data_IF_315918293892
#
_entry.id   IF_315918293892
#
_cell.length_a   1.000
_cell.length_b   1.000
_cell.length_c   1.000
_cell.angle_alpha   90.00
_cell.angle_beta   90.00
_cell.angle_gamma   90.00
#
_symmetry.space_group_name_H-M   'P 1'
#
loop_
_entity.id
_entity.type
_entity.pdbx_description
1 polymer ?
#
# COMPACT_ATOMS: atom_id res chain seq x y z
N UNK A 1 -18.14 -35.54 64.51
CA UNK A 1 -18.55 -34.51 63.29
C UNK A 1 -18.52 -35.03 62.09
N UNK A 2 -19.47 -35.35 61.55
CA UNK A 2 -19.04 -35.72 60.25
C UNK A 2 -18.79 -34.95 59.14
N UNK A 3 -17.82 -35.19 58.00
CA UNK A 3 -17.30 -34.56 56.63
C UNK A 3 -18.21 -34.84 56.10
N UNK A 4 -18.69 -34.57 55.27
CA UNK A 4 -19.60 -35.86 53.94
C UNK A 4 -18.53 -35.49 53.00
N UNK A 5 -18.46 -36.76 51.97
CA UNK A 5 -17.56 -36.89 51.33
C UNK A 5 -18.28 -36.91 49.77
N UNK A 6 -18.81 -36.07 49.26
CA UNK A 6 -19.59 -35.81 47.94
C UNK A 6 -18.54 -36.34 46.34
N UNK A 7 -18.30 -37.46 46.20
CA UNK A 7 -17.90 -37.72 44.66
C UNK A 7 -18.49 -37.38 43.94
N UNK A 8 -18.42 -36.09 42.94
CA UNK A 8 -17.92 -35.63 41.72
C UNK A 8 -17.49 -36.75 40.74
N UNK A 9 -17.83 -37.31 39.86
CA UNK A 9 -17.70 -38.20 38.22
C UNK A 9 -17.34 -37.30 37.22
N UNK A 10 -16.31 -37.26 36.60
CA UNK A 10 -16.22 -36.70 35.40
C UNK A 10 -17.12 -36.92 34.09
N UNK A 11 -17.76 -36.25 33.80
CA UNK A 11 -18.46 -36.68 32.55
C UNK A 11 -17.44 -36.71 31.66
N UNK A 12 -16.90 -37.36 30.17
CA UNK A 12 -16.12 -37.59 29.77
C UNK A 12 -17.02 -37.35 27.87
N UNK A 13 -17.01 -36.15 27.79
CA UNK A 13 -17.59 -35.99 26.36
C UNK A 13 -16.58 -35.88 25.65
N UNK A 14 -16.90 -37.04 24.51
CA UNK A 14 -15.96 -37.54 23.63
C UNK A 14 -16.46 -36.36 22.40
N UNK A 15 -15.96 -35.37 21.83
CA UNK A 15 -16.27 -34.90 20.83
C UNK A 15 -15.22 -35.64 19.81
N UNK A 16 -16.36 -36.39 18.65
CA UNK A 16 -15.42 -36.81 17.83
C UNK A 16 -15.91 -35.61 16.95
N UNK A 17 -14.33 -35.67 16.70
CA UNK A 17 -13.64 -34.61 15.20
C UNK A 17 -14.38 -35.24 14.72
N UNK A 18 -15.37 -34.80 13.90
CA UNK A 18 -15.29 -34.82 12.35
C UNK A 18 -14.37 -34.10 11.46
N UNK A 19 -13.65 -34.75 10.61
CA UNK A 19 -12.67 -34.06 9.39
C UNK A 19 -13.67 -33.77 8.48
N UNK A 20 -14.42 -32.85 8.08
CA UNK A 20 -14.88 -32.58 6.85
C UNK A 20 -13.68 -31.68 6.33
N UNK A 21 -13.17 -32.78 5.14
CA UNK A 21 -12.20 -32.84 4.26
C UNK A 21 -12.82 -31.83 3.06
N UNK A 22 -13.31 -30.48 3.39
CA UNK A 22 -14.01 -29.81 2.12
C UNK A 22 -12.52 -29.99 1.11
N UNK A 23 -12.87 -30.45 -0.10
CA UNK A 23 -12.08 -29.99 -1.26
C UNK A 23 -12.46 -28.34 -1.89
N UNK A 24 -12.00 -27.81 -1.70
CA UNK A 24 -12.33 -26.44 -1.94
C UNK A 24 -11.63 -26.46 -3.63
N UNK A 25 -12.38 -27.36 -4.43
CA UNK A 25 -12.25 -27.35 -5.65
C UNK A 25 -12.14 -25.63 -6.09
N UNK A 26 -11.19 -25.09 -6.15
CA UNK A 26 -10.47 -23.99 -6.99
C UNK A 26 -11.22 -23.72 -8.71
N UNK A 27 -12.62 -23.82 -8.99
CA UNK A 27 -12.97 -23.94 -10.44
C UNK A 27 -11.82 -22.54 -11.00
N UNK A 28 -11.01 -23.13 -11.64
CA UNK A 28 -10.86 -22.17 -12.29
C UNK A 28 -11.37 -21.41 -13.13
N UNK A 29 -12.04 -20.48 -12.87
CA UNK A 29 -12.35 -19.13 -13.66
C UNK A 29 -11.00 -19.02 -14.13
N UNK A 30 -10.97 -19.06 -15.45
CA UNK A 30 -10.28 -19.07 -16.65
C UNK A 30 -11.12 -18.20 -17.17
N UNK A 31 -10.39 -16.67 -16.78
CA UNK A 31 -10.91 -15.68 -17.36
C UNK A 31 -10.55 -15.23 -18.40
N UNK A 32 -10.62 -16.20 -19.45
CA UNK A 32 -10.74 -15.87 -20.80
C UNK A 32 -11.81 -15.78 -21.70
N UNK A 33 -12.48 -13.93 -21.34
CA UNK A 33 -13.39 -13.59 -22.15
C UNK A 33 -14.27 -12.06 -21.68
N UNK A 34 -13.63 -11.01 -22.60
CA UNK A 34 -13.96 -9.64 -22.36
C UNK A 34 -12.97 -8.74 -21.73
N UNK A 35 -12.00 -9.05 -21.94
CA UNK A 35 -11.14 -7.71 -21.40
C UNK A 35 -11.62 -5.94 -22.54
N UNK A 36 -13.00 -6.08 -22.47
CA UNK A 36 -12.99 -4.63 -22.94
C UNK A 36 -12.25 -3.59 -21.87
N UNK A 37 -11.27 -2.80 -22.85
CA UNK A 37 -10.59 -1.59 -22.43
C UNK A 37 -11.42 -1.00 -21.83
N UNK A 38 -12.51 -0.86 -21.04
CA UNK A 38 -13.15 -0.01 -20.48
C UNK A 38 -11.87 0.91 -19.89
N UNK A 39 -11.56 2.41 -20.55
CA UNK A 39 -10.38 2.81 -20.09
C UNK A 39 -10.83 3.24 -18.50
N UNK A 40 -9.86 3.22 -17.62
CA UNK A 40 -9.82 2.78 -16.37
C UNK A 40 -9.81 4.53 -15.75
N UNK A 41 -10.71 5.08 -15.96
CA UNK A 41 -11.08 6.39 -15.47
C UNK A 41 -10.81 6.50 -13.89
N UNK A 42 -9.74 6.80 -13.34
CA UNK A 42 -9.89 7.47 -12.07
C UNK A 42 -11.22 8.44 -11.55
N UNK A 43 -11.80 9.48 -12.38
CA UNK A 43 -12.82 9.84 -11.78
C UNK A 43 -14.25 8.34 -11.69
N UNK A 44 -14.32 7.49 -12.41
CA UNK A 44 -15.18 6.24 -12.76
C UNK A 44 -15.52 5.37 -11.50
N UNK A 45 -14.05 5.58 -10.82
CA UNK A 45 -14.08 4.43 -10.03
C UNK A 45 -12.61 3.68 -9.12
N UNK A 46 -12.40 3.36 -8.12
CA UNK A 46 -10.87 2.77 -7.87
C UNK A 46 -10.67 1.83 -8.58
N UNK A 47 -9.33 2.52 -9.10
CA UNK A 47 -8.14 0.84 -9.46
C UNK A 47 -6.99 1.55 -9.07
N UNK A 48 -6.10 0.21 -8.64
CA UNK A 48 -4.83 1.06 -9.39
C UNK A 48 -4.08 1.06 -10.27
N UNK A 49 -4.42 1.07 -11.19
CA UNK A 49 -3.89 1.35 -12.78
C UNK A 49 -4.28 2.81 -12.67
N UNK A 50 -5.34 3.25 -12.21
CA UNK A 50 -5.85 4.40 -12.62
C UNK A 50 -5.16 5.13 -11.42
N UNK A 51 -4.67 5.22 -10.84
CA UNK A 51 -4.18 6.01 -9.50
C UNK A 51 -3.23 6.19 -9.84
N UNK A 52 -2.37 4.93 -10.35
CA UNK A 52 -0.77 5.59 -11.14
C UNK A 52 -0.87 6.25 -12.08
N UNK A 53 -1.92 6.12 -12.96
CA UNK A 53 -2.03 6.87 -14.22
C UNK A 53 -2.34 8.71 -14.01
N UNK A 54 -2.49 9.16 -12.30
CA UNK A 54 -2.78 10.16 -12.07
C UNK A 54 -1.24 10.85 -11.48
N UNK A 55 -0.34 10.16 -11.74
CA UNK A 55 1.13 9.91 -11.32
C UNK A 55 1.89 10.76 -12.52
N UNK A 56 2.41 12.06 -12.80
CA UNK A 56 3.38 12.23 -14.01
C UNK A 56 4.57 11.56 -14.04
N UNK A 57 4.58 11.23 -15.05
CA UNK A 57 6.04 10.26 -15.29
C UNK A 57 7.59 11.58 -15.39
N UNK A 58 7.20 12.67 -15.88
CA UNK A 58 8.36 13.77 -16.11
C UNK A 58 8.93 13.74 -14.72
N UNK A 59 10.07 14.01 -14.18
CA UNK A 59 10.89 14.18 -12.86
C UNK A 59 10.32 12.93 -11.96
N UNK A 60 10.27 11.48 -12.21
CA UNK A 60 10.09 10.45 -11.28
C UNK A 60 11.90 10.20 -10.53
N UNK A 61 11.76 10.39 -9.41
CA UNK A 61 12.98 9.88 -8.67
C UNK A 61 13.49 8.71 -9.17
N UNK A 62 14.35 8.37 -9.16
CA UNK A 62 14.90 6.77 -9.31
C UNK A 62 14.56 5.83 -8.17
N UNK A 63 14.10 6.30 -6.99
CA UNK A 63 13.60 5.58 -5.72
C UNK A 63 12.47 6.78 -5.36
N UNK A 64 10.88 6.03 -5.35
CA UNK A 64 9.95 6.29 -5.04
C UNK A 64 8.87 5.50 -4.09
N UNK A 65 7.87 5.85 -3.38
CA UNK A 65 7.13 5.54 -3.11
C UNK A 65 5.76 5.79 -3.46
N UNK A 66 4.99 4.84 -3.62
CA UNK A 66 3.46 4.90 -4.37
C UNK A 66 2.34 4.45 -3.40
N UNK A 67 1.01 5.25 -2.30
CA UNK A 67 0.62 4.91 -1.58
C UNK A 67 -0.99 5.18 -2.33
N UNK A 68 -2.02 4.22 -2.06
CA UNK A 68 -3.31 4.20 -2.87
C UNK A 68 -4.52 3.60 -2.06
N UNK A 69 -5.44 4.31 -1.76
CA UNK A 69 -6.65 3.28 -1.63
C UNK A 69 -7.87 4.04 -1.79
N UNK A 70 -9.03 3.58 -2.20
CA UNK A 70 -10.39 3.53 -2.24
C UNK A 70 -10.99 3.81 -0.86
N UNK A 71 -11.16 4.67 -0.25
CA UNK A 71 -11.76 5.09 0.85
C UNK A 71 -13.30 4.66 1.05
N UNK A 72 -13.86 5.11 0.10
CA UNK A 72 -15.37 4.62 0.21
C UNK A 72 -15.33 2.88 -0.22
N UNK A 73 -14.98 2.53 -1.13
CA UNK A 73 -14.68 0.94 -0.90
C UNK A 73 -14.15 0.23 0.51
N UNK A 74 -13.36 0.94 1.17
CA UNK A 74 -13.27 0.62 2.23
C UNK A 74 -14.18 0.41 3.48
N UNK A 75 -14.38 1.88 3.25
CA UNK A 75 -15.70 2.22 4.40
C UNK A 75 -17.13 1.81 3.91
N UNK A 76 -17.38 0.95 2.68
CA UNK A 76 -18.52 0.14 2.79
C UNK A 76 -18.09 -1.65 3.36
N UNK A 77 -16.39 -1.79 3.16
CA UNK A 77 -16.03 -3.28 3.50
C UNK A 77 -16.46 -3.14 5.21
N UNK A 78 -15.79 -1.89 5.24
CA UNK A 78 -16.12 -1.77 6.94
C UNK A 78 -17.23 -1.69 7.92
N UNK A 79 -18.41 -1.73 6.98
CA UNK A 79 -19.16 -0.86 7.29
C UNK A 79 -19.27 0.24 8.35
N UNK A 80 -18.50 1.15 8.09
CA UNK A 80 -18.27 2.46 8.57
C UNK A 80 -19.03 3.67 8.00
N UNK A 81 -20.23 4.14 8.65
CA UNK A 81 -20.37 5.78 7.83
C UNK A 81 -19.47 6.37 8.10
N UNK A 82 -18.86 7.71 6.76
CA UNK A 82 -17.88 8.44 6.99
C UNK A 82 -18.68 9.68 7.15
N UNK A 83 -18.17 10.84 8.19
CA UNK A 83 -18.72 12.05 8.51
C UNK A 83 -17.78 12.77 8.91
N UNK A 84 -18.22 14.20 8.84
CA UNK A 84 -17.18 15.46 9.10
C UNK A 84 -16.54 15.24 10.35
N UNK A 85 -17.13 14.15 11.44
CA UNK A 85 -15.94 13.77 12.53
C UNK A 85 -15.20 12.89 12.16
N UNK A 86 -14.44 12.88 11.75
CA UNK A 86 -13.09 11.67 11.66
C UNK A 86 -12.97 10.98 12.77
N UNK A 87 -12.75 11.75 14.23
CA UNK A 87 -12.42 11.00 15.30
C UNK A 87 -13.45 10.10 15.65
N UNK A 88 -14.72 9.94 15.10
CA UNK A 88 -15.53 8.79 15.50
C UNK A 88 -15.30 8.12 14.28
N UNK A 89 -14.95 7.58 13.00
CA UNK A 89 -14.83 7.01 11.69
C UNK A 89 -13.38 6.43 11.48
N UNK A 90 -12.63 7.55 11.07
CA UNK A 90 -11.29 7.14 10.89
C UNK A 90 -10.40 6.35 11.66
N UNK A 91 -10.27 6.09 12.96
CA UNK A 91 -9.64 4.96 13.80
C UNK A 91 -10.12 3.56 13.69
N UNK A 92 -11.24 3.43 13.60
CA UNK A 92 -11.84 2.24 12.77
C UNK A 92 -11.54 1.51 11.49
N UNK A 93 -11.23 2.52 10.70
CA UNK A 93 -10.63 2.47 9.24
C UNK A 93 -9.15 2.21 9.36
N UNK A 94 -8.31 2.66 10.16
CA UNK A 94 -6.79 2.70 10.17
C UNK A 94 -6.17 1.88 10.96
N UNK A 95 -6.88 1.51 12.48
CA UNK A 95 -6.02 0.90 13.62
C UNK A 95 -6.69 -0.05 14.33
N UNK A 96 -7.65 -0.21 13.95
CA UNK A 96 -8.44 -1.04 14.41
C UNK A 96 -8.05 -2.76 14.64
N UNK A 97 -8.12 -3.55 16.01
CA UNK A 97 -7.62 -4.53 16.12
C UNK A 97 -8.17 -5.47 15.40
N UNK A 98 -9.35 -5.72 14.29
CA UNK A 98 -10.00 -6.57 13.29
C UNK A 98 -10.24 -6.06 12.26
N UNK A 99 -9.46 -4.87 11.66
CA UNK A 99 -9.67 -3.72 10.43
C UNK A 99 -8.91 -4.87 9.31
N UNK A 100 -9.84 -5.49 8.42
CA UNK A 100 -9.03 -6.21 7.40
C UNK A 100 -8.16 -5.78 6.24
N UNK A 101 -8.36 -4.57 6.08
CA UNK A 101 -7.48 -3.65 5.20
C UNK A 101 -6.59 -2.60 5.71
N UNK A 102 -5.24 -2.91 5.38
CA UNK A 102 -4.29 -1.66 5.88
C UNK A 102 -4.18 -0.52 5.40
N UNK A 103 -4.82 0.37 5.84
CA UNK A 103 -5.10 2.31 5.25
C UNK A 103 -3.39 3.48 5.06
N UNK A 104 -2.55 3.04 4.50
CA UNK A 104 -1.36 3.74 4.84
C UNK A 104 -2.14 5.42 4.62
N UNK A 105 -2.49 6.32 5.62
CA UNK A 105 -2.44 7.24 5.27
C UNK A 105 -1.40 8.42 4.80
N UNK A 106 -1.45 9.12 3.85
CA UNK A 106 -0.51 9.86 3.57
C UNK A 106 0.00 11.38 4.62
N UNK A 107 0.85 12.15 4.81
CA UNK A 107 0.67 12.59 5.68
C UNK A 107 0.25 14.09 5.56
N UNK A 108 0.07 14.11 4.35
CA UNK A 108 -0.51 15.86 3.48
C UNK A 108 -1.79 15.19 4.02
N UNK A 109 -2.50 14.24 3.91
CA UNK A 109 -4.36 13.61 4.27
C UNK A 109 -4.37 13.97 5.54
N UNK A 110 -3.14 13.43 6.61
CA UNK A 110 -3.18 13.41 8.02
C UNK A 110 -3.37 14.85 8.13
N UNK A 111 -2.77 15.59 7.44
CA UNK A 111 -2.72 16.71 7.71
C UNK A 111 -3.84 17.89 7.34
N UNK A 112 -4.43 17.66 6.44
CA UNK A 112 -5.45 18.12 5.98
C UNK A 112 -6.62 17.78 6.94
N UNK A 113 -6.82 16.95 7.39
CA UNK A 113 -7.81 15.84 8.12
C UNK A 113 -7.77 16.58 9.71
N UNK A 114 -6.69 17.60 10.02
CA UNK A 114 -6.53 17.91 11.10
C UNK A 114 -7.11 19.53 11.95
N UNK A 115 -8.02 19.10 10.97
CA UNK A 115 -9.32 20.15 11.07
C UNK A 115 -8.90 21.88 10.21
N UNK A 116 -7.76 22.24 9.99
CA UNK A 116 -6.93 23.50 9.03
C UNK A 116 -6.80 23.29 7.66
N UNK A 117 -7.05 21.82 7.00
CA UNK A 117 -7.56 21.96 5.94
C UNK A 117 -8.93 21.72 5.63
N UNK A 118 -10.08 21.89 6.41
CA UNK A 118 -11.39 22.17 5.64
C UNK A 118 -11.44 23.12 5.59
N UNK A 119 -11.15 24.59 6.42
CA UNK A 119 -11.54 26.13 6.68
C UNK A 119 -10.73 26.63 5.50
N UNK A 120 -9.04 25.84 5.18
CA UNK A 120 -8.38 26.59 4.08
C UNK A 120 -8.88 25.55 2.23
N UNK A 121 -9.64 24.55 2.00
CA UNK A 121 -9.62 24.01 1.46
C UNK A 121 -11.12 23.88 0.71
N UNK A 122 -12.23 24.03 1.47
CA UNK A 122 -13.50 23.79 1.47
C UNK A 122 -13.68 22.63 1.18
N UNK A 123 -13.06 21.53 1.59
CA UNK A 123 -13.24 20.15 1.65
C UNK A 123 -12.63 19.13 2.60
N UNK A 124 -12.81 18.17 3.33
CA UNK A 124 -12.39 17.21 4.06
C UNK A 124 -12.00 15.73 4.09
N UNK A 125 -11.57 15.24 4.42
CA UNK A 125 -11.49 13.34 4.44
C UNK A 125 -12.58 12.61 4.27
N UNK A 126 -13.91 13.09 4.69
CA UNK A 126 -14.87 12.21 4.59
C UNK A 126 -15.21 12.82 3.42
N UNK A 127 -14.88 13.85 2.64
CA UNK A 127 -15.26 14.32 0.99
C UNK A 127 -14.32 13.49 0.05
N UNK A 128 -13.45 12.86 0.32
CA UNK A 128 -12.71 11.93 -0.52
C UNK A 128 -12.43 10.80 -0.39
N UNK A 129 -13.57 10.45 -1.76
CA UNK A 129 -13.42 8.71 -2.12
C UNK A 129 -12.61 7.66 -2.16
N UNK A 130 -11.08 8.49 -2.81
CA UNK A 130 -10.19 7.27 -3.33
C UNK A 130 -8.80 8.70 -3.03
N UNK A 131 -7.62 8.15 -3.27
CA UNK A 131 -6.19 8.87 -3.53
C UNK A 131 -5.08 7.77 -3.63
N UNK A 132 -4.10 9.03 -4.32
CA UNK A 132 -2.75 8.24 -4.53
C UNK A 132 -1.64 9.20 -4.18
N UNK A 133 -1.06 9.03 -3.24
CA UNK A 133 0.11 9.49 -3.48
C UNK A 133 1.46 9.02 -3.60
N UNK A 134 2.21 9.85 -4.50
CA UNK A 134 3.68 9.75 -4.94
C UNK A 134 4.71 10.15 -3.61
N UNK A 135 5.45 9.67 -3.39
CA UNK A 135 6.52 10.39 -2.95
C UNK A 135 7.85 10.06 -3.18
N UNK A 136 8.98 11.05 -3.31
CA UNK A 136 10.19 11.07 -3.34
C UNK A 136 11.27 12.02 -2.97
N UNK A 137 11.19 12.00 -1.87
CA UNK A 137 12.14 13.03 -1.07
C UNK A 137 13.12 13.71 -2.27
N UNK A 138 13.11 15.16 -2.03
CA UNK A 138 11.75 16.16 -1.32
C UNK A 138 10.99 16.32 -1.37
N UNK A 139 10.41 15.85 -3.28
CA UNK A 139 9.09 15.58 -3.74
C UNK A 139 8.14 14.88 -3.46
N UNK A 140 6.99 15.29 -3.24
CA UNK A 140 5.73 14.43 -2.84
C UNK A 140 4.75 14.93 -3.74
N UNK A 141 3.33 14.22 -4.52
CA UNK A 141 1.89 14.56 -4.59
C UNK A 141 1.14 14.01 -3.86
N UNK A 142 0.05 14.49 -3.55
CA UNK A 142 -1.13 13.30 -3.61
C UNK A 142 -2.38 14.06 -4.32
N UNK A 143 -2.89 13.01 -5.53
CA UNK A 143 -3.92 13.33 -5.82
C UNK A 143 -5.56 12.81 -5.54
N UNK A 144 -6.28 12.98 -4.34
CA UNK A 144 -7.32 12.93 -4.62
C UNK A 144 -9.00 12.84 -4.97
N UNK A 145 -9.88 12.46 -5.39
CA UNK A 145 -11.16 11.99 -5.90
C UNK A 145 -12.14 11.98 -5.14
N UNK A 146 -13.30 12.54 -5.17
CA UNK A 146 -14.55 12.35 -4.17
C UNK A 146 -15.74 13.72 -4.93
N UNK A 147 -16.92 14.11 -3.70
CA UNK A 147 -17.56 15.15 -3.62
C UNK A 147 -16.61 16.44 -2.89
N UNK A 148 -15.69 16.71 -3.74
CA UNK A 148 -14.94 17.92 -3.54
C UNK A 148 -15.62 18.93 -3.74
N UNK A 149 -15.32 20.06 -3.25
CA UNK A 149 -15.77 21.81 -3.59
C UNK A 149 -14.54 22.55 -4.36
N UNK A 150 -14.83 23.37 -5.24
CA UNK A 150 -13.86 23.84 -5.81
C UNK A 150 -12.53 24.61 -5.16
N UNK A 151 -11.77 24.99 -5.45
CA UNK A 151 -10.39 25.47 -4.91
C UNK A 151 -10.97 26.86 -4.51
N UNK A 152 -10.74 26.90 -2.75
CA UNK A 152 -11.45 28.51 -2.60
C UNK A 152 -10.39 29.90 -2.86
N UNK A 153 -10.78 30.83 -3.50
CA UNK A 153 -10.32 32.38 -4.50
C UNK A 153 -9.50 32.83 -3.56
N UNK A 154 -9.16 31.96 -2.62
CA UNK A 154 -8.45 32.82 -1.26
C UNK A 154 -6.63 32.20 -1.47
N UNK A 155 -6.62 31.34 -2.13
CA UNK A 155 -5.38 30.59 -2.02
C UNK A 155 -4.85 31.51 -3.75
N UNK A 156 -3.56 31.68 -3.47
CA UNK A 156 -2.18 32.67 -4.28
C UNK A 156 -2.06 31.44 -5.62
N UNK A 157 -2.57 32.37 -6.28
CA UNK A 157 -1.89 31.56 -7.85
C UNK A 157 -0.12 31.77 -8.43
N UNK A 158 0.29 30.82 -8.51
CA UNK A 158 1.72 30.12 -8.77
C UNK A 158 1.73 30.19 -10.37
N UNK A 159 1.00 29.78 -10.87
CA UNK A 159 1.47 29.52 -12.40
C UNK A 159 -0.11 28.85 -13.04
N UNK A 160 -0.19 28.61 -14.19
CA UNK A 160 -1.85 28.39 -15.07
C UNK A 160 -1.86 27.53 -14.71
N UNK A 161 -3.16 27.39 -13.70
CA UNK A 161 -3.96 26.34 -12.91
C UNK A 161 -3.56 25.32 -11.26
N UNK A 162 -2.39 26.00 -11.35
CA UNK A 162 -1.43 26.14 -10.08
C UNK A 162 -1.68 27.06 -9.01
N UNK A 163 -2.07 26.81 -7.21
CA UNK A 163 -2.53 28.12 -6.86
C UNK A 163 -1.45 27.19 -5.70
N UNK A 164 -1.57 28.07 -4.42
CA UNK A 164 -0.60 27.81 -2.92
C UNK A 164 -1.24 28.41 -1.91
N UNK A 165 -1.32 27.46 -0.79
CA UNK A 165 -1.60 28.29 0.90
C UNK A 165 -1.10 29.18 1.06
N UNK A 166 0.32 29.55 0.32
CA UNK A 166 1.27 30.15 0.98
C UNK A 166 2.20 30.79 0.00
N UNK A 167 2.54 31.74 -0.19
CA UNK A 167 3.98 32.75 -0.95
C UNK A 167 5.43 31.93 -0.78
N UNK A 168 6.06 31.72 -1.35
CA UNK A 168 7.34 30.84 -1.04
C UNK A 168 7.62 29.92 -1.98
N UNK A 169 9.57 29.80 -1.94
CA UNK A 169 9.68 28.87 -3.09
C UNK A 169 9.61 27.38 -2.48
N UNK A 170 9.67 26.24 -3.31
CA UNK A 170 9.66 25.03 -3.17
C UNK A 170 10.48 24.63 -2.08
N UNK A 171 9.73 23.34 -0.91
CA UNK A 171 11.02 22.79 0.29
C UNK A 171 11.26 23.95 1.09
N UNK A 172 10.97 25.09 0.51
CA UNK A 172 11.39 26.27 2.01
C UNK A 172 10.33 25.95 3.30
N UNK A 173 11.27 26.20 4.13
CA UNK A 173 10.12 26.11 5.33
C UNK A 173 10.25 27.80 6.05
N UNK A 174 9.02 28.32 6.23
CA UNK A 174 8.85 29.52 6.42
C UNK A 174 8.22 29.39 7.75
N UNK A 175 9.06 28.84 9.40
CA UNK A 175 8.61 28.96 10.65
C UNK A 175 7.61 30.27 10.90
N UNK A 176 7.41 31.22 10.12
CA UNK A 176 6.33 32.26 10.67
C UNK A 176 4.85 31.30 10.59
N UNK A 177 5.02 30.68 9.34
CA UNK A 177 3.57 29.53 8.78
C UNK A 177 3.26 28.33 9.12
N UNK A 178 4.10 28.29 10.36
CA UNK A 178 4.21 26.88 11.17
C UNK A 178 2.71 26.30 12.03
N UNK A 179 1.51 25.97 11.40
CA UNK A 179 0.52 25.34 11.99
C UNK A 179 -0.05 26.48 11.03
N UNK A 180 -0.45 27.66 10.42
CA UNK A 180 -1.19 28.56 9.62
C UNK A 180 -1.26 27.80 8.47
N UNK A 181 -0.58 26.76 7.61
CA UNK A 181 -0.71 26.24 6.18
C UNK A 181 -0.92 24.79 6.65
N UNK A 182 -1.14 24.14 5.23
CA UNK A 182 -1.72 22.92 5.61
C UNK A 182 -0.21 21.65 6.24
N UNK A 183 0.48 21.91 4.99
CA UNK A 183 2.24 21.65 5.55
C UNK A 183 2.33 22.47 7.16
N UNK A 184 2.73 21.39 7.94
CA UNK A 184 2.73 21.79 9.48
C UNK A 184 4.18 22.45 9.53
N UNK A 185 5.66 21.94 8.61
CA UNK A 185 6.67 22.37 8.48
C UNK A 185 6.31 24.19 7.88
N UNK A 186 5.37 24.70 7.79
CA UNK A 186 5.11 25.96 7.39
C UNK A 186 5.71 26.06 5.26
N UNK A 187 6.15 24.54 4.91
CA UNK A 187 6.36 25.21 3.76
C UNK A 187 4.85 25.22 2.21
N UNK A 188 5.32 25.68 1.57
CA UNK A 188 4.30 25.88 0.40
C UNK A 188 4.25 24.88 0.11
N UNK A 189 2.32 24.68 -0.28
CA UNK A 189 1.53 23.28 -0.38
C UNK A 189 1.42 23.98 -1.92
N UNK A 190 1.57 23.31 -2.89
CA UNK A 190 0.67 23.71 -3.93
C UNK A 190 -0.34 22.70 -4.70
N UNK A 191 -1.49 23.76 -5.47
CA UNK A 191 -2.54 22.94 -5.52
C UNK A 191 -3.48 23.11 -6.65
N UNK A 192 -3.32 22.09 -7.46
CA UNK A 192 -4.14 22.07 -8.46
C UNK A 192 -5.42 20.67 -8.72
N UNK A 193 -6.68 21.56 -9.82
CA UNK A 193 -7.94 21.20 -9.71
C UNK A 193 -8.19 20.94 -11.03
N UNK A 194 -8.68 20.03 -11.34
CA UNK A 194 -9.56 19.50 -12.69
C UNK A 194 -10.74 18.19 -12.15
N UNK A 195 -11.88 18.45 -12.68
CA UNK A 195 -13.32 17.82 -12.49
C UNK A 195 -13.23 17.79 -10.85
N UNK A 196 -13.60 16.66 -10.53
CA UNK A 196 -13.42 16.24 -9.32
C UNK A 196 -12.39 15.52 -9.03
N UNK A 197 -11.16 16.27 -8.83
CA UNK A 197 -9.91 15.89 -8.49
C UNK A 197 -9.28 16.72 -7.84
N UNK A 198 -8.52 16.80 -6.86
CA UNK A 198 -7.50 17.56 -6.34
C UNK A 198 -6.03 17.68 -6.23
N UNK A 199 -4.69 17.73 -6.92
CA UNK A 199 -3.76 17.22 -6.88
C UNK A 199 -2.71 18.49 -5.59
N UNK A 200 -1.96 18.06 -4.81
CA UNK A 200 -1.57 18.82 -3.51
C UNK A 200 -0.10 18.20 -3.87
N UNK A 201 0.83 19.13 -3.74
CA UNK A 201 1.93 18.46 -4.01
C UNK A 201 3.08 19.59 -3.35
N UNK A 202 4.33 19.32 -3.40
CA UNK A 202 5.55 20.14 -2.60
C UNK A 202 6.34 20.93 -3.65
N UNK A 203 5.93 20.37 -4.93
CA UNK A 203 6.62 20.91 -5.93
C UNK A 203 5.74 21.81 -6.89
N UNK A 204 6.00 23.06 -7.44
CA UNK A 204 5.13 23.53 -8.57
C UNK A 204 5.61 22.67 -9.92
N UNK A 205 6.77 22.47 -10.04
CA UNK A 205 7.27 21.59 -11.37
C UNK A 205 6.11 20.42 -11.96
N UNK A 206 5.97 19.22 -9.86
CA UNK A 206 4.90 18.25 -10.33
C UNK A 206 3.22 18.87 -10.69
N UNK A 207 2.88 19.89 -9.96
CA UNK A 207 1.43 20.07 -9.89
C UNK A 207 1.27 20.92 -11.67
N UNK A 208 2.82 21.36 -12.00
CA UNK A 208 2.33 21.56 -13.52
C UNK A 208 2.34 20.51 -14.58
N UNK A 209 2.90 19.39 -14.14
CA UNK A 209 3.11 18.06 -14.76
C UNK A 209 1.89 17.32 -15.05
N UNK A 210 1.18 17.35 -13.36
CA UNK A 210 -0.01 17.45 -13.59
C UNK A 210 -1.28 17.80 -14.25
N UNK A 211 -1.07 19.18 -13.77
CA UNK A 211 -1.82 19.62 -14.75
C UNK A 211 -2.36 19.95 -16.53
N UNK A 212 -0.58 19.52 -17.18
CA UNK A 212 -0.70 19.41 -18.34
C UNK A 212 -1.37 18.19 -18.95
N UNK A 213 -1.32 17.06 -17.90
CA UNK A 213 -2.03 15.69 -18.19
C UNK A 213 -0.90 15.03 -19.65
N UNK A 214 0.61 15.03 -19.07
CA UNK A 214 1.75 14.63 -19.73
C UNK A 214 1.30 13.45 -19.56
N UNK A 215 2.63 12.43 -20.13
CA UNK A 215 2.64 10.65 -19.77
C UNK A 215 2.58 10.50 -18.01
N UNK A 216 2.24 9.27 -17.65
CA UNK A 216 2.23 8.87 -16.26
C UNK A 216 2.96 7.45 -15.83
N UNK A 217 2.83 7.69 -14.75
CA UNK A 217 3.55 6.11 -14.14
C UNK A 217 2.36 5.08 -15.15
N UNK A 218 1.29 5.27 -14.92
CA UNK A 218 0.55 4.45 -15.77
C UNK A 218 0.96 3.92 -17.28
N UNK A 219 1.93 4.66 -18.14
CA UNK A 219 2.77 4.50 -19.15
C UNK A 219 3.87 3.65 -19.03
N UNK A 220 4.81 3.63 -17.33
CA UNK A 220 5.89 2.59 -17.37
C UNK A 220 5.31 1.07 -16.76
N UNK A 221 6.05 0.36 -18.18
CA UNK A 221 5.70 -1.14 -18.26
C UNK A 221 5.44 -1.69 -17.06
N UNK A 222 6.84 -1.59 -16.01
CA UNK A 222 6.95 -2.17 -14.53
C UNK A 222 5.71 -1.81 -13.87
N UNK A 223 5.57 -0.31 -13.71
CA UNK A 223 4.74 0.04 -12.92
C UNK A 223 3.43 -0.28 -13.58
N UNK A 224 2.68 -0.18 -14.40
CA UNK A 224 1.33 -0.93 -14.71
C UNK A 224 1.34 -2.41 -14.66
N UNK A 225 1.92 -2.97 -14.85
CA UNK A 225 2.69 -4.77 -14.54
C UNK A 225 1.89 -4.83 -13.56
N UNK A 226 2.53 -4.59 -12.07
CA UNK A 226 2.39 -4.35 -10.79
C UNK A 226 0.93 -3.80 -10.26
N UNK A 227 0.36 -2.62 -11.32
CA UNK A 227 -0.91 -2.26 -11.15
C UNK A 227 -1.85 -3.45 -11.58
N UNK A 228 -1.81 -3.58 -12.52
CA UNK A 228 -2.42 -4.39 -12.97
C UNK A 228 -2.97 -5.66 -12.25
N UNK A 229 -1.75 -6.57 -11.71
CA UNK A 229 -1.89 -7.51 -10.53
C UNK A 229 -2.13 -7.45 -9.56
N UNK A 230 -2.22 -6.04 -9.07
CA UNK A 230 -3.28 -5.48 -8.02
C UNK A 230 -4.48 -5.46 -8.38
N UNK A 231 -4.73 -4.99 -9.23
CA UNK A 231 -6.16 -4.72 -9.90
C UNK A 231 -6.84 -6.42 -10.21
N UNK A 232 -5.80 -7.42 -10.54
CA UNK A 232 -6.81 -8.29 -10.89
C UNK A 232 -7.40 -9.01 -9.77
N UNK A 233 -6.48 -9.07 -8.25
CA UNK A 233 -6.70 -9.51 -7.30
C UNK A 233 -7.33 -8.71 -6.46
N UNK A 234 -8.60 -7.39 -6.90
CA UNK A 234 -9.04 -6.57 -6.30
C UNK A 234 -8.83 -5.76 -4.84
N UNK A 235 -7.52 -5.26 -5.10
CA UNK A 235 -7.21 -4.33 -4.11
C UNK A 235 -7.62 -3.23 -3.85
N UNK A 236 -7.82 -2.96 -2.91
CA UNK A 236 -8.85 -1.74 -2.24
C UNK A 236 -7.46 -0.52 -1.88
N UNK A 237 -6.85 -1.25 -0.68
CA UNK A 237 -5.64 0.16 -0.71
C UNK A 237 -4.23 -1.03 -1.74
N UNK A 238 -3.63 0.12 -1.83
CA UNK A 238 -2.26 -1.07 -2.13
C UNK A 238 -0.45 0.33 -1.92
N UNK A 239 0.41 -0.30 -2.08
CA UNK A 239 1.42 0.31 -1.81
C UNK A 239 2.78 -0.12 -2.70
N UNK A 240 3.36 0.78 -3.70
CA UNK A 240 4.36 0.50 -4.45
C UNK A 240 5.79 0.82 -4.19
N UNK A 241 6.84 0.57 -4.12
CA UNK A 241 8.17 0.94 -4.27
C UNK A 241 9.31 -0.07 -4.50
N UNK A 242 10.61 0.22 -4.36
CA UNK A 242 11.74 -0.31 -5.34
C UNK A 242 11.83 -1.21 -4.26
N UNK A 243 12.82 -2.32 -4.57
CA UNK A 243 13.20 -3.34 -3.37
C UNK A 243 14.28 -2.64 -2.68
N UNK A 244 14.62 -3.04 -1.15
CA UNK A 244 16.06 -3.12 -0.62
C UNK A 244 16.97 -4.07 -1.37
N UNK A 245 18.20 -3.09 -2.01
CA UNK A 245 19.36 -4.07 -2.26
C UNK A 245 19.25 -5.28 -0.89
N UNK A 246 19.86 -6.62 -1.18
CA UNK A 246 20.28 -7.65 -0.75
C UNK A 246 22.20 -7.54 -0.24
N UNK A 247 21.92 -7.34 1.08
CA UNK A 247 23.49 -7.72 1.35
C UNK A 247 23.86 -7.81 2.49
N UNK A 248 24.42 -8.58 2.84
CA UNK A 248 25.55 -8.91 4.12
C UNK A 248 25.21 -7.80 5.15
N UNK A 249 25.61 -6.49 4.79
CA UNK A 249 25.65 -5.45 5.87
C UNK A 249 23.73 -5.15 6.19
N UNK A 250 23.05 -5.72 5.42
CA UNK A 250 21.37 -4.88 5.28
C UNK A 250 20.79 -5.98 6.31
N UNK A 251 21.80 -7.48 6.64
CA UNK A 251 21.49 -8.41 7.58
C UNK A 251 21.74 -7.87 9.08
N UNK A 252 23.22 -7.68 9.20
CA UNK A 252 23.84 -7.56 10.06
C UNK A 252 24.14 -6.72 10.80
N UNK A 253 23.53 -5.26 9.81
CA UNK A 253 24.33 -3.62 10.14
C UNK A 253 25.40 -3.13 9.73
N UNK A 254 25.13 -1.68 9.75
CA UNK A 254 26.44 -1.15 9.07
C UNK A 254 27.77 -1.49 9.45
N UNK A 255 27.82 -1.41 11.40
CA UNK A 255 29.05 -2.25 11.26
C UNK A 255 29.62 -3.54 11.33
N UNK A 256 29.24 -4.57 10.53
CA UNK A 256 29.08 -5.68 10.15
C UNK A 256 30.47 -5.42 9.17
N UNK A 257 31.94 -6.48 9.72
CA UNK A 257 32.56 -6.57 9.10
C UNK A 257 32.73 -6.92 7.59
N UNK A 258 33.47 -6.86 6.81
CA UNK A 258 33.77 -7.61 5.30
C UNK A 258 33.34 -8.78 5.18
N UNK A 259 33.87 -9.52 6.05
CA UNK A 259 33.68 -10.95 6.38
C UNK A 259 32.64 -11.18 6.90
N UNK A 260 31.88 -10.81 8.00
CA UNK A 260 30.71 -11.50 8.30
C UNK A 260 29.39 -11.01 7.29
N UNK A 261 29.61 -9.75 6.90
CA UNK A 261 28.65 -9.67 5.50
C UNK A 261 28.62 -10.62 4.74
N UNK A 262 29.84 -11.11 3.54
CA UNK A 262 29.85 -11.80 2.99
C UNK A 262 29.48 -13.34 3.78
N UNK A 263 29.91 -13.82 5.17
CA UNK A 263 29.43 -14.69 5.60
C UNK A 263 27.51 -14.69 5.56
N UNK A 264 27.06 -13.45 6.23
CA UNK A 264 25.30 -13.87 5.98
C UNK A 264 25.13 -13.50 4.87
N UNK A 265 25.26 -13.02 3.76
CA UNK A 265 25.21 -12.76 2.45
C UNK A 265 24.75 -14.67 1.73
N UNK A 266 26.07 -15.71 1.79
CA UNK A 266 26.22 -16.87 1.55
C UNK A 266 25.25 -17.48 2.20
N UNK A 267 24.86 -17.44 3.46
CA UNK A 267 24.25 -18.38 4.63
C UNK A 267 22.42 -17.93 3.94
N UNK A 268 22.09 -16.78 3.69
CA UNK A 268 21.12 -16.30 2.90
C UNK A 268 20.60 -15.92 1.39
N UNK A 269 21.83 -16.23 1.12
CA UNK A 269 21.79 -16.10 -0.44
C UNK A 269 20.86 -16.93 -1.46
N UNK A 270 20.06 -17.66 -1.20
CA UNK A 270 19.34 -19.09 -1.31
C UNK A 270 17.84 -18.53 -1.24
N UNK A 271 17.82 -17.79 0.17
CA UNK A 271 16.02 -17.09 0.17
C UNK A 271 16.14 -15.83 -0.58
N UNK A 272 16.83 -15.60 -1.78
CA UNK A 272 16.27 -13.96 -2.13
C UNK A 272 16.76 -15.13 -3.96
N UNK A 273 15.41 -14.37 -4.16
CA UNK A 273 15.13 -14.69 -5.94
C UNK A 273 16.51 -14.54 -6.94
N UNK A 274 17.04 -15.13 -7.78
CA UNK A 274 18.38 -15.25 -8.54
C UNK A 274 18.84 -14.59 -9.52
N UNK A 275 17.18 -13.69 -9.90
CA UNK A 275 17.55 -12.88 -10.88
C UNK A 275 17.15 -11.57 -10.19
N UNK A 276 17.11 -10.11 -10.50
CA UNK A 276 16.78 -8.92 -9.51
C UNK A 276 15.45 -9.17 -10.04
N UNK A 277 14.62 -8.24 -8.71
CA UNK A 277 12.97 -7.54 -9.74
C UNK A 277 13.16 -6.52 -9.03
N UNK A 278 12.76 -5.11 -9.79
CA UNK A 278 13.31 -4.22 -9.87
C UNK A 278 12.06 -3.04 -9.20
N UNK A 279 10.55 -3.98 -9.14
CA UNK A 279 9.54 -3.44 -8.11
C UNK A 279 8.53 -3.98 -7.10
N UNK A 280 8.78 -3.87 -6.01
CA UNK A 280 7.47 -4.62 -5.06
C UNK A 280 6.39 -3.55 -5.14
N UNK A 281 4.89 -4.11 -5.14
CA UNK A 281 3.88 -3.97 -4.63
C UNK A 281 3.07 -5.02 -3.52
N UNK A 282 2.28 -4.07 -2.85
CA UNK A 282 1.37 -4.53 -1.84
C UNK A 282 0.07 -4.29 -2.04
N UNK A 283 -0.91 -5.26 -1.82
CA UNK A 283 -2.30 -4.76 -2.22
C UNK A 283 -3.27 -5.38 -1.19
N UNK A 284 -4.30 -4.58 0.11
CA UNK A 284 -5.23 -5.39 0.72
C UNK A 284 -6.39 -5.42 0.13
N UNK A 285 -7.26 -6.54 0.32
CA UNK A 285 -8.39 -6.80 -0.35
C UNK A 285 -9.21 -7.82 0.82
N UNK A 286 -10.53 -7.05 0.36
CA UNK A 286 -11.88 -8.53 0.98
C UNK A 286 -12.21 -9.07 -0.03
N UNK A 287 -12.22 -10.53 0.17
CA UNK A 287 -12.63 -10.95 -1.10
C UNK A 287 -13.73 -12.37 0.08
N UNK A 288 -14.80 -12.73 -0.28
CA UNK A 288 -16.00 -13.27 -0.08
C UNK A 288 -15.66 -13.00 2.02
N UNK A 289 -15.63 -11.27 2.29
CA UNK A 289 -15.89 -11.39 3.82
C UNK A 289 -14.91 -11.89 4.21
N UNK A 290 -13.33 -12.39 3.88
CA UNK A 290 -12.32 -12.54 4.34
C UNK A 290 -11.26 -11.65 3.86
N UNK A 291 -10.28 -11.15 4.70
CA UNK A 291 -9.13 -10.66 4.32
C UNK A 291 -7.90 -11.34 3.48
N UNK A 292 -7.53 -10.50 2.07
CA UNK A 292 -6.46 -11.04 1.46
C UNK A 292 -5.72 -9.96 1.24
N UNK A 293 -4.16 -10.57 1.11
CA UNK A 293 -3.11 -9.72 1.37
C UNK A 293 -2.03 -10.14 -0.23
N UNK A 294 -1.77 -9.33 -1.13
CA UNK A 294 -1.71 -9.47 -2.06
C UNK A 294 0.09 -8.73 -2.13
N UNK A 295 1.09 -9.80 -2.39
CA UNK A 295 2.80 -9.43 -2.65
C UNK A 295 2.97 -9.42 -3.92
N UNK A 296 2.93 -8.38 -5.24
CA UNK A 296 3.61 -8.72 -6.42
C UNK A 296 5.17 -8.13 -6.63
N UNK A 297 5.66 -8.68 -7.38
CA UNK A 297 7.15 -8.42 -7.98
C UNK A 297 7.38 -8.62 -9.26
N UNK A 298 7.94 -7.23 -9.98
CA UNK A 298 7.89 -6.99 -10.88
C UNK A 298 9.87 -7.40 -11.64
N UNK A 299 9.73 -8.53 -12.23
CA UNK A 299 11.20 -9.07 -12.89
C UNK A 299 11.69 -8.31 -14.27
N UNK A 300 12.77 -8.42 -14.59
CA UNK A 300 13.10 -7.51 -15.95
C UNK A 300 12.92 -8.96 -17.16
N UNK A 301 12.21 -10.36 -17.04
CA UNK A 301 11.95 -11.38 -17.71
C UNK A 301 11.07 -12.22 -17.01
N UNK A 302 9.53 -12.95 -18.06
CA UNK A 302 9.20 -13.90 -17.88
C UNK A 302 10.00 -14.92 -17.13
N UNK A 303 11.13 -15.23 -17.45
CA UNK A 303 12.15 -16.38 -17.12
C UNK A 303 12.33 -16.11 -15.69
N UNK A 304 12.99 -14.94 -15.08
CA UNK A 304 13.33 -14.20 -14.25
C UNK A 304 11.92 -14.46 -13.45
N UNK A 305 11.06 -14.16 -13.63
CA UNK A 305 9.29 -14.41 -12.74
C UNK A 305 9.37 -15.70 -12.45
N UNK A 306 9.67 -16.73 -13.75
CA UNK A 306 8.93 -17.94 -13.14
C UNK A 306 10.05 -18.49 -12.31
N UNK A 307 11.43 -18.24 -12.27
CA UNK A 307 12.28 -18.93 -11.43
C UNK A 307 12.44 -18.06 -10.09
N UNK A 308 12.14 -16.94 -10.03
CA UNK A 308 11.76 -15.96 -8.40
C UNK A 308 10.66 -16.75 -8.27
N UNK A 309 9.31 -16.93 -8.75
CA UNK A 309 7.90 -17.29 -8.57
C UNK A 309 8.46 -18.67 -7.04
N UNK A 310 9.23 -19.79 -7.52
CA UNK A 310 9.74 -20.64 -6.72
C UNK A 310 10.45 -20.29 -5.67
N UNK A 311 11.90 -19.43 -5.60
CA UNK A 311 12.12 -18.54 -4.56
C UNK A 311 11.20 -18.22 -3.60
N UNK A 312 10.18 -17.30 -3.91
CA UNK A 312 9.27 -16.70 -3.45
C UNK A 312 8.20 -17.23 -2.52
N UNK A 313 7.62 -18.70 -3.29
CA UNK A 313 6.84 -19.45 -3.04
C UNK A 313 7.47 -19.98 -1.49
N UNK A 314 8.52 -20.41 -1.50
CA UNK A 314 9.24 -21.28 -0.42
C UNK A 314 9.84 -20.59 0.82
N UNK A 315 9.82 -19.00 0.61
CA UNK A 315 10.40 -18.28 1.36
C UNK A 315 8.89 -17.60 2.28
N UNK A 316 7.95 -17.55 1.59
CA UNK A 316 6.38 -17.24 2.16
C UNK A 316 5.57 -18.53 3.28
N UNK A 317 6.31 -19.73 2.34
CA UNK A 317 5.74 -20.87 3.18
C UNK A 317 6.49 -21.13 4.35
N UNK A 318 7.58 -21.38 4.12
CA UNK A 318 8.92 -22.05 4.98
C UNK A 318 9.80 -21.25 5.53
N UNK A 319 9.34 -20.02 5.34
CA UNK A 319 10.53 -18.78 5.48
C UNK A 319 10.69 -18.11 7.10
N UNK A 320 11.67 -18.14 7.66
CA UNK A 320 11.24 -16.95 8.97
C UNK A 320 11.74 -15.42 8.83
N UNK A 321 11.30 -13.91 9.00
CA UNK A 321 11.58 -12.68 9.35
C UNK A 321 12.93 -12.81 9.74
N UNK A 322 14.05 -11.97 9.11
CA UNK A 322 15.27 -12.01 9.28
C UNK A 322 15.11 -11.54 11.05
N UNK A 323 14.36 -10.08 11.10
CA UNK A 323 14.56 -9.48 12.03
C UNK A 323 14.06 -10.10 13.18
N UNK A 324 13.12 -10.79 13.86
CA UNK A 324 12.32 -11.68 14.71
C UNK A 324 12.56 -12.64 14.73
N UNK A 325 12.92 -13.27 13.94
CA UNK A 325 13.30 -14.88 13.81
C UNK A 325 11.55 -15.97 13.57
N UNK A 326 10.65 -15.11 13.65
CA UNK A 326 9.53 -15.32 13.48
C UNK A 326 9.12 -16.30 12.24
N UNK A 327 8.33 -16.98 12.29
CA UNK A 327 8.00 -17.80 10.90
C UNK A 327 6.91 -17.19 10.38
N UNK A 328 7.29 -17.54 8.45
CA UNK A 328 6.13 -16.45 8.09
C UNK A 328 5.03 -17.25 7.75
N UNK A 329 4.80 -18.04 8.09
CA UNK A 329 3.75 -19.26 8.57
C UNK A 329 2.72 -18.62 9.52
N UNK A 330 3.62 -18.48 10.61
CA UNK A 330 2.70 -17.74 12.12
C UNK A 330 2.17 -16.29 11.44
N UNK A 331 2.18 -15.35 10.23
CA UNK A 331 2.01 -14.31 10.06
C UNK A 331 1.03 -14.28 8.83
N UNK A 332 1.26 -15.39 7.51
CA UNK A 332 0.22 -15.16 6.95
C UNK A 332 0.52 -17.03 5.88
N UNK A 333 -0.92 -17.25 5.42
CA UNK A 333 -0.83 -18.32 4.61
C UNK A 333 -1.15 -18.04 3.15
N UNK A 334 0.04 -18.91 2.73
CA UNK A 334 0.22 -19.03 0.92
C UNK A 334 -0.94 -19.86 0.40
N UNK A 335 -1.98 -18.94 0.00
CA UNK A 335 -3.05 -19.54 -0.83
C UNK A 335 -2.39 -19.66 -2.11
N UNK A 336 -1.93 -19.00 -3.13
CA UNK A 336 -1.41 -19.41 -4.26
C UNK A 336 0.32 -18.47 -4.32
N UNK A 337 0.88 -18.89 -5.51
CA UNK A 337 1.94 -17.90 -6.22
C UNK A 337 1.85 -17.83 -7.75
N UNK A 338 1.51 -16.86 -8.39
CA UNK A 338 0.47 -16.96 -9.70
C UNK A 338 2.15 -15.82 -10.78
N UNK A 339 2.28 -16.57 -11.51
CA UNK A 339 3.12 -15.83 -12.33
C UNK A 339 2.10 -15.56 -13.35
N UNK A 340 2.40 -14.47 -14.23
CA UNK A 340 1.98 -13.58 -15.25
C UNK A 340 2.78 -12.40 -15.85
N UNK A 341 3.54 -12.93 -17.21
CA UNK A 341 4.54 -12.46 -17.88
C UNK A 341 5.80 -12.37 -17.04
N UNK A 342 6.30 -10.79 -16.43
CA UNK A 342 7.58 -10.06 -16.11
C UNK A 342 6.93 -10.45 -14.21
N UNK A 343 5.23 -10.68 -14.10
CA UNK A 343 5.30 -10.01 -12.83
C UNK A 343 5.07 -11.30 -11.80
N UNK A 344 5.08 -11.39 -10.64
CA UNK A 344 4.51 -12.81 -9.61
C UNK A 344 4.04 -11.82 -8.28
N UNK A 345 3.23 -12.94 -8.85
CA UNK A 345 2.00 -12.35 -7.53
C UNK A 345 1.94 -13.36 -6.41
N UNK A 346 1.98 -13.49 -5.11
CA UNK A 346 1.43 -14.16 -3.96
C UNK A 346 0.37 -13.69 -3.11
N UNK A 347 -0.70 -14.63 -2.97
CA UNK A 347 -1.62 -14.56 -2.06
C UNK A 347 -2.02 -14.59 -1.27
N UNK A 348 -1.88 -14.16 0.09
CA UNK A 348 -1.86 -14.59 1.50
C UNK A 348 -3.30 -14.38 2.21
N UNK A 349 -3.03 -15.07 3.12
CA UNK A 349 -4.35 -14.98 3.84
C UNK A 349 -3.46 -14.56 4.74
N UNK A 350 -3.99 -13.86 6.22
CA UNK A 350 -3.44 -13.49 7.36
C UNK A 350 -4.14 -14.80 8.00
N UNK A 351 -3.09 -14.86 9.33
CA UNK A 351 -3.53 -15.82 10.81
C UNK A 351 -4.17 -15.47 11.55
N UNK A 352 -5.20 -15.67 12.13
CA UNK A 352 -5.49 -15.47 13.78
C UNK A 352 -4.61 -14.70 14.26
N UNK A 353 -5.29 -13.11 14.64
CA UNK A 353 -4.09 -12.49 15.35
C UNK A 353 -3.64 -11.24 14.68
N UNK A 354 -2.98 -11.65 13.36
CA UNK A 354 -2.21 -10.74 12.61
C UNK A 354 -3.00 -9.67 12.18
N UNK A 355 -2.00 -8.33 12.37
CA UNK A 355 -2.73 -7.36 12.08
C UNK A 355 -2.79 -7.08 10.33
N UNK A 356 -3.32 -5.74 10.08
CA UNK A 356 -3.30 -5.91 8.08
C UNK A 356 -1.92 -5.44 8.45
N UNK A 357 -1.55 -4.48 9.21
CA UNK A 357 -0.08 -3.39 8.56
C UNK A 357 1.19 -4.17 8.49
N UNK A 358 1.01 -5.57 8.92
CA UNK A 358 2.45 -6.63 9.04
C UNK A 358 2.89 -6.40 7.61
N UNK A 359 2.73 -6.47 6.67
CA UNK A 359 2.80 -6.85 5.50
C UNK A 359 3.46 -5.36 5.10
N UNK A 360 3.38 -4.38 5.51
CA UNK A 360 4.09 -2.86 5.36
C UNK A 360 5.08 -3.09 6.25
N UNK A 361 4.71 -3.90 7.99
CA UNK A 361 6.56 -3.99 8.38
C UNK A 361 7.17 -4.61 8.08
N UNK A 362 6.84 -5.59 7.39
CA UNK A 362 7.98 -6.83 6.86
C UNK A 362 8.76 -5.63 5.80
N UNK A 363 8.07 -4.82 4.94
CA UNK A 363 8.58 -4.35 4.15
C UNK A 363 9.53 -3.07 4.55
N UNK A 364 8.97 -2.47 5.77
CA UNK A 364 9.77 -1.06 5.93
C UNK A 364 11.01 -1.42 6.95
N UNK A 365 11.09 -3.03 7.40
CA UNK A 365 12.19 -3.78 8.03
C UNK A 365 13.01 -4.43 6.87
N UNK A 366 12.78 -4.38 5.82
CA UNK A 366 13.98 -4.92 4.66
C UNK A 366 13.66 -6.33 4.67
N UNK A 367 12.63 -6.96 5.07
CA UNK A 367 12.67 -8.57 5.04
C UNK A 367 13.01 -9.15 3.72
N UNK A 368 13.45 -10.33 4.08
CA UNK A 368 14.63 -11.17 2.85
C UNK A 368 13.59 -11.31 1.38
N UNK A 369 12.44 -11.35 1.53
CA UNK A 369 11.59 -11.88 0.90
C UNK A 369 10.87 -10.20 -0.08
N UNK A 370 11.16 -8.98 0.49
CA UNK A 370 11.27 -8.08 0.07
C UNK A 370 12.82 -7.13 -0.45
N UNK A 371 14.12 -7.96 -0.44
CA UNK A 371 15.07 -7.74 -0.65
C UNK A 371 15.37 -8.66 -2.73
N UNK A 372 16.19 -7.15 -3.16
CA UNK A 372 16.22 -7.73 -4.33
C UNK A 372 18.16 -8.12 -4.36
N UNK A 373 18.48 -8.52 -5.33
CA UNK A 373 20.15 -8.67 -5.52
C UNK A 373 20.65 -7.47 -5.88
#
# INVERSE_FOLDING_TARGET
>A
MHIDSSHHKPRGRSRRALAVAGLLAVSGLLLAGCSGSAEKNFDSGFSVTAAVGQIPASDVAERYDIVMADLDGIAKIMGVERTDDLQTWLPDMIAGPDTPIYLPLPELLQQSAAGAGADTLGWNLADVDRFVTYSALPASMTVIAGDLAELPSTLTPVSDGVMTDVDGEDYTVDPSQIGAVIDRMGRPTRFAHQGNRIAMSSSTDLAEAWVSNEESLADDESVNAIAEALDAYGASAAYITQPAVFSGQTILGPDASPSEAEAAFKEFDALVPPDPYDLVGLGWAVVDGKPRWIATYHFLSDDAAKDGAQVLRAVWEKGATLTTQQRVSDLATVNDVVVKDSTVAVLLSPTDGTTASVLMQLLMQREIFFATR
#
